data_IF_012580444828
#
_entry.id   IF_012580444828
#
_cell.length_a   1.000
_cell.length_b   1.000
_cell.length_c   1.000
_cell.angle_alpha   90.00
_cell.angle_beta   90.00
_cell.angle_gamma   90.00
#
_symmetry.space_group_name_H-M   'P 1'
#
loop_
_entity.id
_entity.type
_entity.pdbx_description
1 polymer ?
#
# COMPACT_ATOMS: atom_id res chain seq x y z
N UNK A 1 -4.75 -0.82 -41.30
CA UNK A 1 -4.04 0.75 -40.99
C UNK A 1 -4.34 1.19 -39.48
N UNK A 2 -3.20 0.53 -38.72
CA UNK A 2 -3.32 0.55 -37.16
C UNK A 2 -2.90 2.52 -37.06
N UNK A 3 -3.67 3.23 -36.54
CA UNK A 3 -3.32 4.77 -36.01
C UNK A 3 -2.57 4.54 -34.44
N UNK A 4 -1.24 5.24 -35.08
CA UNK A 4 -0.41 5.09 -33.47
C UNK A 4 -1.39 6.34 -32.08
N UNK A 5 -1.35 5.62 -31.01
CA UNK A 5 -1.62 6.80 -30.12
C UNK A 5 -0.32 6.90 -28.96
N UNK A 6 0.32 7.69 -29.14
CA UNK A 6 1.71 8.18 -27.88
C UNK A 6 0.93 8.47 -26.44
N UNK A 7 1.02 7.71 -25.64
CA UNK A 7 0.65 8.42 -24.37
C UNK A 7 2.18 8.17 -23.74
N UNK A 8 2.98 9.38 -23.09
CA UNK A 8 4.02 10.19 -22.46
C UNK A 8 3.13 9.88 -21.14
N UNK A 9 3.65 9.12 -20.33
CA UNK A 9 3.21 9.19 -18.83
C UNK A 9 4.62 9.15 -17.91
N UNK A 10 5.58 10.43 -17.52
CA UNK A 10 6.30 10.91 -16.71
C UNK A 10 6.15 9.69 -15.36
N UNK A 11 6.85 8.66 -14.83
CA UNK A 11 6.36 8.11 -13.76
C UNK A 11 7.55 8.83 -12.99
N UNK A 12 7.33 9.23 -11.79
CA UNK A 12 8.60 9.58 -10.62
C UNK A 12 9.23 8.51 -10.24
N UNK A 13 10.24 8.38 -10.30
CA UNK A 13 11.69 7.33 -9.96
C UNK A 13 11.77 6.97 -8.48
N UNK A 14 11.32 5.91 -7.92
CA UNK A 14 11.59 5.38 -6.62
C UNK A 14 13.52 5.79 -6.52
N UNK A 15 13.58 6.41 -5.50
CA UNK A 15 14.63 6.83 -4.53
C UNK A 15 15.07 5.78 -3.60
N UNK A 16 15.89 4.76 -3.47
CA UNK A 16 16.21 3.73 -2.17
C UNK A 16 17.10 4.60 -1.36
N UNK A 17 16.63 5.00 -0.31
CA UNK A 17 17.40 6.00 0.66
C UNK A 17 18.23 5.28 1.14
N UNK A 18 19.56 6.68 1.13
CA UNK A 18 21.16 6.53 1.04
C UNK A 18 20.98 7.25 3.09
N UNK A 19 21.57 6.83 3.62
CA UNK A 19 21.55 7.32 5.22
C UNK A 19 22.71 8.31 5.38
N UNK A 20 23.12 9.19 5.93
CA UNK A 20 23.69 10.28 6.76
C UNK A 20 24.13 10.05 7.63
N UNK A 21 25.83 9.92 7.51
CA UNK A 21 26.37 9.76 8.57
C UNK A 21 26.61 11.30 9.55
N UNK A 22 26.34 10.92 11.19
CA UNK A 22 26.76 12.30 11.71
C UNK A 22 28.16 13.22 11.71
N UNK A 23 27.84 14.40 11.61
CA UNK A 23 28.85 15.59 12.15
C UNK A 23 28.73 16.60 12.90
N UNK A 24 29.60 17.29 13.72
CA UNK A 24 29.34 17.69 14.80
C UNK A 24 29.32 19.18 14.36
N UNK A 25 29.14 20.31 14.74
CA UNK A 25 29.65 21.48 14.94
C UNK A 25 28.62 22.22 16.20
N UNK A 26 29.80 23.41 16.63
CA UNK A 26 28.97 23.47 17.79
C UNK A 26 28.49 25.25 18.05
N UNK A 27 28.12 25.31 20.06
CA UNK A 27 27.66 26.45 20.14
C UNK A 27 28.58 27.89 20.09
N UNK A 28 27.73 28.75 19.83
CA UNK A 28 28.33 30.00 20.94
C UNK A 28 26.90 31.10 20.90
N UNK A 29 27.33 32.09 21.65
CA UNK A 29 26.15 32.96 22.63
C UNK A 29 27.38 34.14 22.84
N UNK A 30 26.96 35.24 22.60
CA UNK A 30 26.41 36.46 23.96
C UNK A 30 25.60 37.18 23.93
N UNK A 31 25.49 37.65 25.15
CA UNK A 31 24.66 38.99 25.85
C UNK A 31 25.30 40.67 26.00
N UNK A 32 24.89 41.08 26.82
CA UNK A 32 23.87 41.93 26.06
C UNK A 32 23.86 43.52 26.30
N UNK A 33 23.41 44.30 26.24
CA UNK A 33 23.13 46.22 26.68
C UNK A 33 21.92 47.02 26.85
N UNK A 34 21.64 47.33 27.86
CA UNK A 34 20.53 48.26 28.35
C UNK A 34 21.50 49.86 28.34
N UNK A 35 21.08 50.82 28.65
CA UNK A 35 19.94 51.19 29.77
C UNK A 35 18.67 52.34 29.21
N UNK A 36 17.83 52.72 29.23
CA UNK A 36 16.84 53.05 30.42
C UNK A 36 16.94 54.74 30.29
N UNK A 37 15.48 55.09 30.43
CA UNK A 37 15.28 56.67 30.87
C UNK A 37 13.73 56.46 31.19
N UNK A 38 13.72 57.17 32.39
CA UNK A 38 12.20 57.00 33.22
C UNK A 38 11.12 58.43 32.45
N UNK A 39 10.20 58.86 32.94
CA UNK A 39 9.59 59.28 34.25
C UNK A 39 8.00 59.81 34.17
N UNK A 40 7.05 59.72 35.22
CA UNK A 40 6.21 60.65 35.85
C UNK A 40 4.70 60.50 35.30
N UNK A 41 4.26 59.82 36.28
CA UNK A 41 3.06 60.30 37.04
C UNK A 41 1.56 61.01 36.21
N UNK A 42 0.53 60.73 36.42
CA UNK A 42 -0.65 61.75 37.27
C UNK A 42 -2.03 60.65 37.43
N UNK A 43 -2.41 60.72 38.78
CA UNK A 43 -3.54 60.39 38.62
C UNK A 43 -4.94 61.22 39.04
N UNK A 44 -6.29 61.19 38.59
CA UNK A 44 -7.18 62.09 38.70
C UNK A 44 -8.19 60.66 38.88
N UNK A 45 -9.19 61.52 39.70
CA UNK A 45 -10.48 60.62 40.76
C UNK A 45 -11.66 60.63 39.80
N UNK A 46 -12.48 59.53 39.92
CA UNK A 46 -13.73 59.23 40.17
C UNK A 46 -15.01 59.98 38.57
N UNK A 47 -15.87 59.40 38.47
CA UNK A 47 -16.81 58.65 39.25
C UNK A 47 -17.55 57.14 38.58
N UNK A 48 -17.83 56.47 39.33
CA UNK A 48 -18.34 54.71 40.02
C UNK A 48 -20.13 55.01 38.79
N UNK A 49 -19.70 54.39 37.48
CA UNK A 49 -21.19 53.64 36.74
C UNK A 49 -20.99 52.37 36.98
N UNK A 50 -22.34 51.97 37.78
CA UNK A 50 -22.73 50.62 37.50
C UNK A 50 -23.40 49.96 36.40
N UNK A 51 -22.69 49.45 35.90
CA UNK A 51 -22.78 49.13 34.32
C UNK A 51 -23.19 47.43 34.65
N UNK A 52 -24.85 47.11 34.45
CA UNK A 52 -25.21 45.86 34.94
C UNK A 52 -24.45 45.00 33.33
N UNK A 53 -23.40 44.15 34.53
CA UNK A 53 -22.83 43.55 33.16
C UNK A 53 -23.72 42.00 32.91
N UNK A 54 -24.47 42.02 31.58
CA UNK A 54 -24.69 41.11 31.29
C UNK A 54 -23.93 40.02 30.79
N UNK A 55 -23.83 39.30 32.01
CA UNK A 55 -22.76 37.73 31.49
C UNK A 55 -23.49 37.38 30.32
N UNK A 56 -22.73 38.23 29.23
CA UNK A 56 -22.51 36.86 28.15
C UNK A 56 -21.35 35.78 28.39
N UNK A 57 -21.64 34.99 28.54
CA UNK A 57 -21.46 33.90 28.43
C UNK A 57 -20.50 33.45 27.03
N UNK A 58 -19.43 34.24 26.83
CA UNK A 58 -18.54 33.68 25.82
C UNK A 58 -18.78 32.31 25.66
N UNK A 59 -19.42 31.60 24.96
CA UNK A 59 -19.40 30.18 24.31
C UNK A 59 -18.46 30.49 23.70
N UNK A 60 -17.05 30.14 23.93
CA UNK A 60 -16.16 29.62 22.87
C UNK A 60 -16.58 29.32 21.79
N UNK A 61 -16.13 30.24 20.82
CA UNK A 61 -16.59 29.60 19.30
C UNK A 61 -15.12 28.65 18.95
N UNK A 62 -15.93 27.35 19.16
CA UNK A 62 -14.97 26.51 19.16
C UNK A 62 -14.91 26.09 17.18
N UNK A 63 -13.83 26.32 16.85
CA UNK A 63 -13.94 26.48 15.17
C UNK A 63 -13.85 25.17 14.93
N UNK A 64 -15.40 24.76 14.80
CA UNK A 64 -15.38 23.36 13.40
C UNK A 64 -14.45 23.63 13.07
N UNK A 65 -13.75 21.73 12.75
CA UNK A 65 -12.92 21.79 11.91
C UNK A 65 -13.88 20.98 10.83
N UNK A 66 -12.95 21.05 9.44
CA UNK A 66 -13.65 20.69 8.35
C UNK A 66 -12.68 20.06 7.64
N UNK A 67 -12.97 18.40 7.29
CA UNK A 67 -11.97 18.15 6.34
C UNK A 67 -12.81 17.63 5.05
N UNK A 68 -12.03 17.68 3.86
CA UNK A 68 -12.59 17.19 2.64
C UNK A 68 -11.97 15.66 2.16
N UNK A 69 -12.48 14.89 2.16
CA UNK A 69 -11.98 13.29 1.67
C UNK A 69 -12.78 13.31 -0.11
N UNK A 70 -11.40 13.10 -0.52
CA UNK A 70 -11.64 12.77 -1.65
C UNK A 70 -11.75 11.95 -1.98
N UNK A 71 -13.01 11.41 -3.32
CA UNK A 71 -13.56 10.08 -3.53
C UNK A 71 -12.97 9.57 -4.33
N UNK A 72 -12.03 9.91 -5.12
CA UNK A 72 -11.09 9.91 -5.99
C UNK A 72 -9.83 9.53 -5.51
N UNK A 73 -9.40 8.96 -3.86
CA UNK A 73 -8.48 8.69 -3.45
C UNK A 73 -9.31 7.42 -2.38
N UNK A 74 -10.61 7.15 -2.20
CA UNK A 74 -11.13 7.14 -0.84
C UNK A 74 -12.42 6.20 -1.03
N UNK A 75 -12.78 6.43 -2.30
CA UNK A 75 -13.75 5.52 -2.73
C UNK A 75 -13.46 4.36 -3.59
N UNK A 76 -14.71 2.91 -3.01
CA UNK A 76 -14.17 1.50 -3.92
C UNK A 76 -15.56 1.07 -4.24
N UNK A 77 -15.93 0.75 -5.37
CA UNK A 77 -17.82 0.04 -5.86
C UNK A 77 -17.27 -1.40 -4.87
N UNK A 78 -17.93 -1.22 -3.76
CA UNK A 78 -18.00 -2.35 -2.96
C UNK A 78 -19.40 -3.21 -3.28
N UNK A 79 -20.44 -2.86 -4.11
CA UNK A 79 -21.74 -3.70 -4.59
C UNK A 79 -22.07 -3.39 -6.17
N UNK A 80 -22.69 -4.40 -6.89
CA UNK A 80 -22.67 -5.66 -6.43
C UNK A 80 -21.44 -6.47 -6.55
N UNK A 81 -20.21 -6.31 -7.56
CA UNK A 81 -19.00 -7.25 -7.56
C UNK A 81 -17.88 -5.95 -7.56
N UNK A 82 -16.71 -5.87 -6.52
CA UNK A 82 -15.78 -4.90 -6.64
C UNK A 82 -15.09 -4.44 -7.89
N UNK A 83 -14.51 -3.57 -8.27
CA UNK A 83 -14.08 -2.66 -9.34
C UNK A 83 -14.84 -2.01 -10.03
N UNK A 84 -14.51 -2.37 -11.46
CA UNK A 84 -15.61 -1.08 -12.40
C UNK A 84 -14.53 0.59 -12.40
N UNK A 85 -15.12 0.85 -13.44
CA UNK A 85 -14.59 2.29 -13.84
C UNK A 85 -16.15 3.34 -13.65
N UNK A 86 -15.99 3.45 -12.10
CA UNK A 86 -17.03 4.68 -11.81
C UNK A 86 -16.13 6.50 -11.40
N UNK A 87 -15.22 5.72 -11.34
CA UNK A 87 -14.35 6.98 -11.24
C UNK A 87 -14.33 7.58 -12.83
N UNK A 88 -14.31 9.00 -13.02
CA UNK A 88 -14.34 9.67 -13.62
C UNK A 88 -12.66 10.11 -13.82
N UNK A 89 -12.15 10.34 -15.09
CA UNK A 89 -10.80 11.33 -15.24
C UNK A 89 -10.44 12.34 -14.50
N UNK A 90 -11.35 13.22 -14.19
CA UNK A 90 -11.53 14.47 -13.27
C UNK A 90 -11.46 14.43 -11.69
N UNK A 91 -11.55 12.60 -11.60
CA UNK A 91 -11.69 12.40 -10.02
C UNK A 91 -13.15 12.35 -9.15
N UNK A 92 -13.67 12.82 -9.88
CA UNK A 92 -15.68 12.91 -9.21
C UNK A 92 -15.72 11.40 -9.60
N UNK A 93 -16.87 10.81 -8.48
CA UNK A 93 -17.29 9.62 -7.92
C UNK A 93 -18.64 9.55 -9.10
N UNK A 94 -19.30 9.10 -9.88
CA UNK A 94 -20.76 8.87 -10.69
C UNK A 94 -21.41 7.99 -10.11
N UNK A 95 -22.58 8.11 -9.26
CA UNK A 95 -23.73 7.14 -9.35
C UNK A 95 -25.04 7.38 -10.07
N UNK A 96 -25.32 6.47 -10.75
CA UNK A 96 -26.33 6.18 -11.59
C UNK A 96 -27.35 5.10 -11.26
N UNK A 97 -26.51 3.74 -11.04
CA UNK A 97 -27.03 2.99 -10.72
C UNK A 97 -27.53 2.70 -9.13
N UNK A 98 -29.15 2.34 -8.92
CA UNK A 98 -29.20 2.23 -7.37
C UNK A 98 -29.03 0.81 -6.81
N UNK A 99 -28.43 -0.11 -8.14
CA UNK A 99 -27.86 -0.87 -7.11
C UNK A 99 -26.07 -1.11 -6.84
N UNK A 100 -25.78 -0.04 -7.71
CA UNK A 100 -24.29 -0.17 -7.57
C UNK A 100 -23.93 0.78 -5.37
N UNK A 101 -23.25 -0.04 -4.66
CA UNK A 101 -22.74 0.80 -3.81
C UNK A 101 -21.38 1.26 -3.75
N UNK A 102 -20.63 2.30 -3.33
CA UNK A 102 -19.99 2.88 -3.26
C UNK A 102 -19.72 3.17 -1.96
N UNK A 103 -18.31 3.15 -1.39
CA UNK A 103 -17.80 3.27 0.46
C UNK A 103 -16.54 4.06 -0.11
N UNK A 104 -16.49 4.86 0.83
CA UNK A 104 -15.76 6.12 0.88
C UNK A 104 -15.40 5.58 2.31
N UNK A 105 -13.79 5.87 2.68
CA UNK A 105 -13.24 5.36 4.03
C UNK A 105 -12.29 6.76 4.20
N UNK A 106 -12.25 6.82 5.64
CA UNK A 106 -11.13 7.45 6.65
C UNK A 106 -11.05 7.23 8.00
N UNK A 107 -10.03 7.14 8.44
CA UNK A 107 -9.56 6.84 9.96
C UNK A 107 -9.86 8.34 10.64
N UNK A 108 -10.09 7.93 12.02
CA UNK A 108 -10.41 8.44 13.21
C UNK A 108 -9.32 8.30 14.55
N UNK A 109 -8.73 9.00 15.01
CA UNK A 109 -7.96 8.62 16.36
C UNK A 109 -8.03 8.03 17.63
N UNK A 110 -9.83 8.89 17.59
CA UNK A 110 -10.17 8.53 18.76
C UNK A 110 -12.09 8.26 18.46
N UNK A 111 -12.70 8.28 19.38
CA UNK A 111 -13.88 8.65 19.54
C UNK A 111 -14.62 9.70 19.30
N UNK A 112 -15.54 10.22 18.50
CA UNK A 112 -16.23 11.45 18.17
C UNK A 112 -17.50 11.25 17.85
N UNK A 113 -18.08 12.34 17.83
CA UNK A 113 -19.43 12.91 17.07
C UNK A 113 -19.04 13.61 15.81
N UNK A 114 -19.37 12.92 14.38
CA UNK A 114 -19.33 13.78 13.35
C UNK A 114 -20.16 14.38 12.49
N UNK A 115 -20.08 15.80 11.97
CA UNK A 115 -21.39 15.59 11.05
C UNK A 115 -20.79 15.77 9.45
N UNK A 116 -21.74 14.78 8.46
CA UNK A 116 -20.95 14.22 7.29
C UNK A 116 -21.88 15.40 5.98
N UNK A 117 -21.16 15.65 5.33
CA UNK A 117 -21.82 16.54 4.17
C UNK A 117 -20.85 15.61 3.00
N UNK A 118 -21.78 16.07 2.41
CA UNK A 118 -21.41 15.55 0.69
C UNK A 118 -20.68 16.29 -1.03
N UNK A 119 -20.07 16.83 -1.02
CA UNK A 119 -19.68 17.45 -2.30
C UNK A 119 -20.04 17.29 -3.37
N UNK A 120 -20.74 17.95 -4.04
CA UNK A 120 -21.30 17.33 -5.76
C UNK A 120 -22.32 18.03 -6.10
N UNK A 121 -22.94 17.70 -7.15
CA UNK A 121 -24.39 18.18 -7.53
C UNK A 121 -25.20 16.70 -8.41
N UNK A 122 -26.60 17.31 -8.67
CA UNK A 122 -27.31 16.38 -9.65
C UNK A 122 -26.87 16.78 -11.35
N UNK A 123 -27.40 16.10 -11.56
CA UNK A 123 -26.83 16.35 -13.31
C UNK A 123 -27.88 16.86 -13.83
N UNK A 124 -28.96 16.09 -13.99
CA UNK A 124 -30.15 16.40 -14.96
C UNK A 124 -31.80 16.84 -13.90
N UNK A 125 -31.69 15.59 -13.04
CA UNK A 125 -32.84 15.72 -12.36
C UNK A 125 -32.45 15.79 -10.78
N UNK A 126 -32.96 16.09 -9.79
CA UNK A 126 -32.82 15.62 -8.41
C UNK A 126 -32.22 14.41 -8.16
N UNK A 127 -31.48 14.35 -7.25
CA UNK A 127 -30.68 13.13 -6.68
C UNK A 127 -30.83 12.52 -5.63
N UNK A 128 -31.61 12.06 -5.22
CA UNK A 128 -31.13 11.67 -3.61
C UNK A 128 -30.24 10.33 -3.69
N UNK A 129 -29.55 11.17 -2.32
CA UNK A 129 -28.23 10.10 -2.22
C UNK A 129 -28.53 9.53 -0.69
N UNK A 130 -28.32 8.13 -0.43
CA UNK A 130 -28.45 7.72 0.72
C UNK A 130 -27.15 7.12 1.21
N UNK A 131 -27.01 7.30 2.52
CA UNK A 131 -25.52 6.94 3.18
C UNK A 131 -25.68 6.01 4.38
N UNK A 132 -24.90 5.20 4.75
CA UNK A 132 -24.90 3.98 5.49
C UNK A 132 -23.55 4.14 6.20
N UNK A 133 -23.51 4.47 7.30
CA UNK A 133 -22.83 4.27 8.45
C UNK A 133 -22.78 3.03 9.44
N UNK A 134 -22.12 2.09 9.65
CA UNK A 134 -22.77 0.80 10.75
C UNK A 134 -24.23 0.94 10.00
N UNK A 135 -24.98 0.88 11.52
CA UNK A 135 -26.48 1.03 11.59
C UNK A 135 -27.38 2.17 11.08
N UNK A 136 -26.44 3.58 11.13
CA UNK A 136 -26.75 4.96 10.78
C UNK A 136 -27.14 4.48 9.22
N UNK A 137 -28.47 5.29 9.08
CA UNK A 137 -28.85 5.89 7.84
C UNK A 137 -28.89 7.03 7.54
N UNK A 138 -28.47 7.32 6.45
CA UNK A 138 -28.68 9.38 6.34
C UNK A 138 -29.19 9.73 4.82
N UNK A 139 -29.12 10.62 4.67
CA UNK A 139 -29.51 11.04 3.03
C UNK A 139 -29.71 12.08 3.03
N UNK A 140 -29.20 12.68 1.74
CA UNK A 140 -29.05 13.62 1.38
C UNK A 140 -29.87 13.92 -0.36
N UNK A 141 -30.68 14.83 -0.49
CA UNK A 141 -30.78 15.79 -2.03
C UNK A 141 -30.19 16.30 -2.87
N UNK A 142 -28.97 15.92 -3.25
CA UNK A 142 -28.45 16.83 -4.33
C UNK A 142 -29.31 17.59 -5.99
N UNK A 143 -28.86 18.62 -5.87
CA UNK A 143 -29.93 19.43 -7.15
C UNK A 143 -28.77 19.36 -8.27
N UNK A 144 -29.63 19.83 -9.27
CA UNK A 144 -28.66 20.01 -10.72
C UNK A 144 -28.05 21.53 -10.57
N UNK A 145 -26.49 21.88 -11.35
CA UNK A 145 -26.39 22.89 -11.34
C UNK A 145 -24.76 22.80 -10.47
N UNK A 146 -23.93 24.10 -10.06
CA UNK A 146 -22.37 23.82 -9.49
C UNK A 146 -22.86 23.06 -8.27
N UNK A 147 -21.40 22.09 -8.69
CA UNK A 147 -21.05 21.87 -7.43
C UNK A 147 -21.05 22.13 -5.97
N UNK A 148 -21.88 21.78 -5.08
CA UNK A 148 -21.61 23.03 -3.47
C UNK A 148 -22.05 21.39 -2.54
N UNK A 149 -21.93 21.78 -1.09
CA UNK A 149 -22.20 20.64 0.06
C UNK A 149 -23.33 20.52 0.00
N UNK A 150 -23.88 19.39 0.47
CA UNK A 150 -25.27 19.02 0.85
C UNK A 150 -24.93 18.53 2.19
N UNK A 151 -25.31 19.06 3.68
CA UNK A 151 -25.49 18.26 4.73
C UNK A 151 -26.33 16.74 4.60
N UNK A 152 -25.38 16.20 5.17
CA UNK A 152 -25.78 14.27 5.22
C UNK A 152 -26.78 14.18 6.54
N UNK A 153 -25.63 14.41 7.71
CA UNK A 153 -25.83 14.39 8.86
C UNK A 153 -25.09 13.87 9.91
N UNK A 154 -25.56 13.61 11.01
CA UNK A 154 -24.45 13.19 11.89
C UNK A 154 -24.36 11.85 12.33
N UNK A 155 -23.28 11.38 12.29
CA UNK A 155 -22.70 10.28 13.04
C UNK A 155 -21.95 10.00 14.39
N UNK A 156 -22.13 9.09 15.46
CA UNK A 156 -21.11 8.61 16.68
C UNK A 156 -20.25 7.65 16.08
N UNK A 157 -19.23 8.05 16.81
CA UNK A 157 -17.84 7.26 16.54
C UNK A 157 -17.41 6.67 17.83
N UNK A 158 -17.34 5.38 18.42
CA UNK A 158 -17.32 4.91 19.51
C UNK A 158 -15.42 4.68 19.62
N UNK A 159 -14.86 3.92 18.53
CA UNK A 159 -13.62 3.88 18.72
C UNK A 159 -12.49 4.40 18.04
N UNK A 160 -11.16 4.54 17.97
CA UNK A 160 -10.03 4.74 17.29
C UNK A 160 -10.58 3.84 15.66
N UNK A 161 -10.18 3.86 14.54
CA UNK A 161 -10.09 3.00 13.43
C UNK A 161 -10.76 4.04 12.11
N UNK A 162 -10.88 2.67 11.09
CA UNK A 162 -11.87 3.22 9.90
C UNK A 162 -12.91 3.22 10.20
N UNK A 163 -13.47 4.52 9.76
CA UNK A 163 -15.21 4.49 9.09
C UNK A 163 -15.49 4.51 7.65
N UNK A 164 -16.08 3.78 7.60
CA UNK A 164 -16.91 3.57 6.37
C UNK A 164 -18.02 4.18 5.81
N UNK A 165 -17.94 4.71 4.85
CA UNK A 165 -19.52 5.51 4.46
C UNK A 165 -20.18 5.05 3.48
N UNK A 166 -21.22 3.91 3.51
CA UNK A 166 -21.63 3.11 2.14
C UNK A 166 -22.82 4.33 1.53
N UNK A 167 -22.25 4.78 -0.14
CA UNK A 167 -23.17 5.87 -0.81
C UNK A 167 -23.83 4.83 -2.17
N UNK A 168 -24.96 5.26 -1.90
CA UNK A 168 -25.99 4.66 -2.74
C UNK A 168 -27.03 5.66 -3.58
N UNK A 169 -27.50 5.28 -4.42
CA UNK A 169 -28.65 5.93 -5.58
C UNK A 169 -29.55 5.81 -5.12
N UNK A 170 -30.83 6.78 -4.38
CA UNK A 170 -32.15 6.03 -4.15
C UNK A 170 -32.68 5.16 -5.38
N UNK A 171 -33.55 4.22 -5.05
CA UNK A 171 -34.34 3.89 -5.98
C UNK A 171 -35.09 5.00 -7.02
N UNK A 172 -35.65 5.55 -8.19
CA UNK A 172 -36.37 5.70 -9.09
C UNK A 172 -37.83 5.61 -8.41
N UNK A 173 -38.78 6.38 -7.42
CA UNK A 173 -40.37 6.42 -7.66
C UNK A 173 -41.12 6.33 -9.04
N UNK A 174 -42.03 5.35 -8.90
CA UNK A 174 -42.63 5.48 -10.18
C UNK A 174 -43.24 6.48 -10.65
N UNK A 175 -42.76 6.80 -11.81
CA UNK A 175 -43.18 7.86 -12.69
C UNK A 175 -42.71 9.82 -11.72
N UNK A 176 -41.25 9.01 -11.60
CA UNK A 176 -40.27 10.59 -10.64
C UNK A 176 -38.84 10.12 -11.12
N UNK A 177 -38.58 10.43 -12.53
CA UNK A 177 -36.81 9.52 -12.39
C UNK A 177 -35.72 10.27 -11.29
N UNK A 178 -35.26 9.43 -10.85
CA UNK A 178 -33.62 10.01 -10.09
C UNK A 178 -33.10 10.59 -10.91
N UNK A 179 -32.78 11.10 -10.76
CA UNK A 179 -31.21 11.75 -11.71
C UNK A 179 -30.41 10.93 -10.89
N UNK A 180 -29.07 11.34 -11.78
CA UNK A 180 -27.83 10.58 -11.95
C UNK A 180 -26.79 11.71 -10.78
N UNK A 181 -25.82 11.52 -9.53
CA UNK A 181 -25.06 12.36 -9.20
C UNK A 181 -23.38 12.17 -9.73
N UNK A 182 -22.92 13.37 -9.27
CA UNK A 182 -21.72 13.12 -9.45
C UNK A 182 -21.43 13.94 -8.04
N UNK A 183 -20.12 13.17 -7.39
CA UNK A 183 -19.52 13.17 -5.64
C UNK A 183 -18.44 13.76 -6.11
N UNK A 184 -17.36 14.77 -5.51
CA UNK A 184 -16.37 15.18 -5.30
C UNK A 184 -15.61 14.40 -4.08
N UNK A 185 -16.57 15.02 -3.08
CA UNK A 185 -15.82 14.99 -2.08
C UNK A 185 -16.79 14.38 -0.83
N UNK A 186 -16.55 13.49 0.45
CA UNK A 186 -17.33 13.21 1.37
C UNK A 186 -16.63 14.56 2.49
N UNK A 187 -17.48 15.02 3.23
CA UNK A 187 -17.11 16.22 4.00
C UNK A 187 -17.45 15.89 5.14
N UNK A 188 -16.33 15.79 5.93
CA UNK A 188 -16.33 15.68 7.30
C UNK A 188 -16.11 16.62 8.72
N UNK A 189 -16.92 17.06 9.52
CA UNK A 189 -16.74 17.91 10.34
C UNK A 189 -16.82 18.04 11.90
N UNK A 190 -15.96 18.30 12.58
CA UNK A 190 -16.29 18.49 14.23
C UNK A 190 -16.11 19.32 14.90
N UNK A 191 -16.72 19.39 16.17
CA UNK A 191 -16.54 21.09 16.61
C UNK A 191 -15.45 20.68 17.65
N UNK A 192 -14.39 19.25 17.53
CA UNK A 192 -13.38 19.34 18.60
C UNK A 192 -11.90 19.74 17.26
N UNK A 193 -11.23 20.20 17.92
CA UNK A 193 -10.10 20.88 17.12
C UNK A 193 -8.51 20.10 16.91
N UNK A 194 -8.98 18.84 18.14
CA UNK A 194 -7.99 17.96 18.36
C UNK A 194 -8.02 16.50 17.51
N UNK A 195 -9.26 16.18 17.22
CA UNK A 195 -9.58 15.19 16.12
C UNK A 195 -8.74 15.36 15.04
N UNK A 196 -8.13 13.79 14.89
CA UNK A 196 -7.14 13.33 13.72
C UNK A 196 -7.14 12.86 12.51
N UNK A 197 -7.89 13.53 11.16
CA UNK A 197 -8.48 12.09 10.43
C UNK A 197 -7.37 12.39 8.94
N UNK A 198 -6.74 10.24 9.01
CA UNK A 198 -5.98 10.02 7.91
C UNK A 198 -6.94 9.53 6.87
N UNK A 199 -6.16 9.69 5.93
CA UNK A 199 -6.80 9.66 4.36
C UNK A 199 -6.07 9.67 3.28
N UNK A 200 -6.27 9.53 1.97
CA UNK A 200 -5.57 9.47 0.70
C UNK A 200 -5.68 11.48 0.52
N UNK A 201 -5.17 12.23 0.67
CA UNK A 201 -5.65 13.70 0.87
C UNK A 201 -5.81 14.39 -0.13
N UNK A 202 -4.46 14.35 -1.19
CA UNK A 202 -4.40 14.93 -2.38
C UNK A 202 -3.56 13.89 -3.87
N UNK A 203 -3.96 14.12 -4.73
CA UNK A 203 -3.03 13.21 -5.63
C UNK A 203 -1.62 13.62 -6.30
N UNK A 204 -1.22 14.33 -5.37
CA UNK A 204 0.60 14.32 -5.43
C UNK A 204 1.16 13.06 -5.74
N UNK A 205 2.40 12.99 -6.70
CA UNK A 205 2.96 11.94 -7.11
C UNK A 205 2.19 11.06 -7.67
N UNK A 206 0.57 11.06 -8.10
CA UNK A 206 -0.33 10.25 -8.22
C UNK A 206 -1.08 9.49 -7.03
N UNK A 207 -1.25 9.59 -5.84
CA UNK A 207 -1.31 9.53 -4.75
C UNK A 207 -3.04 8.69 -4.81
N UNK A 208 -3.76 9.55 -5.51
CA UNK A 208 -4.69 8.67 -5.39
C UNK A 208 -4.71 6.91 -6.34
N UNK A 209 -3.96 7.19 -7.14
CA UNK A 209 -3.81 5.16 -7.54
C UNK A 209 -2.94 4.78 -6.51
N UNK A 210 -2.14 5.15 -6.22
CA UNK A 210 -1.42 5.06 -4.83
C UNK A 210 -2.00 4.12 -3.62
N UNK A 211 -2.77 5.29 -2.92
CA UNK A 211 -3.32 5.55 -2.02
C UNK A 211 -4.93 4.11 -2.04
N UNK A 212 -5.17 4.34 -3.17
CA UNK A 212 -6.19 2.82 -3.52
C UNK A 212 -5.68 1.73 -3.97
N UNK A 213 -4.16 1.57 -4.19
CA UNK A 213 -3.80 0.43 -3.95
C UNK A 213 -3.45 -0.40 -2.61
N UNK A 214 -3.07 1.08 -2.15
CA UNK A 214 -2.94 0.56 -0.50
C UNK A 214 -1.53 0.48 -0.12
N UNK A 215 -1.37 0.34 1.50
CA UNK A 215 0.28 0.08 1.73
C UNK A 215 0.93 -1.49 1.07
N UNK A 216 1.74 -1.50 0.33
CA UNK A 216 2.47 -2.34 0.42
C UNK A 216 3.31 -3.18 1.48
N UNK A 217 3.73 -4.00 2.59
CA UNK A 217 4.10 -4.30 3.64
C UNK A 217 5.32 -5.37 2.57
N UNK A 218 6.18 -5.54 3.77
CA UNK A 218 7.34 -6.01 3.63
C UNK A 218 7.89 -6.65 5.02
N UNK A 219 9.24 -8.07 5.26
CA UNK A 219 9.44 -8.47 5.91
C UNK A 219 11.30 -8.71 5.25
N UNK A 220 12.19 -8.09 5.89
CA UNK A 220 13.84 -8.11 5.86
C UNK A 220 14.23 -9.15 6.83
N UNK A 221 14.38 -10.13 5.78
CA UNK A 221 15.37 -11.21 6.94
C UNK A 221 16.82 -10.88 7.74
N UNK A 222 16.62 -11.27 8.46
CA UNK A 222 18.29 -11.26 9.01
C UNK A 222 19.13 -12.31 8.79
N UNK A 223 20.06 -11.85 7.83
CA UNK A 223 21.20 -12.61 7.30
C UNK A 223 22.12 -13.04 8.47
N UNK A 224 23.09 -14.33 8.11
CA UNK A 224 24.11 -14.18 9.09
C UNK A 224 24.93 -13.41 8.60
N UNK A 225 26.04 -12.80 9.49
CA UNK A 225 27.24 -11.69 8.77
C UNK A 225 28.19 -11.95 8.82
N UNK A 226 29.01 -11.78 7.52
CA UNK A 226 30.28 -11.93 7.26
C UNK A 226 30.34 -13.29 6.25
N UNK A 227 29.07 -14.05 5.60
CA UNK A 227 29.04 -15.12 5.34
C UNK A 227 28.44 -14.70 3.28
N UNK A 228 29.11 -15.33 2.74
CA UNK A 228 28.81 -15.13 1.79
C UNK A 228 27.76 -16.22 1.46
N UNK A 229 26.52 -16.10 0.96
CA UNK A 229 25.27 -17.05 0.48
C UNK A 229 24.90 -17.26 -0.51
N UNK A 230 24.72 -18.56 -1.14
CA UNK A 230 24.79 -18.66 -2.86
C UNK A 230 22.69 -18.97 -2.78
N UNK A 231 22.11 -19.56 -1.65
CA UNK A 231 20.60 -20.17 -2.02
C UNK A 231 19.55 -19.35 -0.84
N UNK A 232 18.67 -19.07 -1.41
CA UNK A 232 17.25 -18.64 -0.19
C UNK A 232 16.61 -19.31 -0.36
N UNK A 233 15.89 -20.11 0.61
CA UNK A 233 14.52 -20.75 0.69
C UNK A 233 13.40 -20.10 1.50
N UNK A 234 12.15 -20.11 1.04
CA UNK A 234 11.54 -20.13 2.09
C UNK A 234 9.98 -20.98 1.46
N UNK A 235 9.17 -20.62 2.08
CA UNK A 235 7.55 -21.10 2.00
C UNK A 235 6.02 -20.09 1.86
N UNK A 236 5.45 -19.85 1.38
CA UNK A 236 4.64 -19.15 1.54
C UNK A 236 3.28 -20.13 1.43
N UNK A 237 2.07 -20.18 2.41
CA UNK A 237 0.96 -20.10 2.87
C UNK A 237 -0.03 -19.29 2.46
N UNK A 238 -1.11 -18.91 1.76
CA UNK A 238 -1.90 -18.17 1.39
C UNK A 238 -3.27 -18.30 1.85
N UNK A 239 -3.87 -18.21 3.41
CA UNK A 239 -5.26 -18.63 4.49
C UNK A 239 -6.38 -18.57 3.22
N UNK A 240 -7.26 -19.49 3.27
CA UNK A 240 -8.37 -19.25 2.18
C UNK A 240 -9.34 -17.79 2.33
N UNK A 241 -9.47 -17.48 0.89
CA UNK A 241 -10.23 -15.62 1.77
C UNK A 241 -9.17 -14.74 1.25
N UNK A 242 -7.66 -14.81 1.88
CA UNK A 242 -7.19 -13.79 1.75
C UNK A 242 -6.41 -13.74 0.47
N UNK A 243 -6.55 -14.59 -0.48
CA UNK A 243 -6.17 -14.49 -2.30
C UNK A 243 -6.41 -13.81 -2.55
N UNK A 244 -7.18 -12.40 -2.74
CA UNK A 244 -7.47 -11.28 -3.35
C UNK A 244 -6.87 -11.36 -4.78
N UNK A 245 -7.64 -11.09 -5.99
CA UNK A 245 -7.05 -11.03 -6.63
C UNK A 245 -6.58 -9.09 -6.90
N UNK A 246 -5.17 -9.11 -7.62
CA UNK A 246 -4.73 -7.82 -7.57
C UNK A 246 -3.53 -7.94 -6.53
N UNK A 247 -3.06 -9.54 -5.69
CA UNK A 247 -2.11 -9.25 -4.78
C UNK A 247 -1.07 -10.41 -5.75
N UNK A 248 0.31 -9.41 -5.31
CA UNK A 248 1.33 -10.34 -5.52
C UNK A 248 1.98 -10.82 -4.28
N UNK A 249 2.37 -11.96 -3.68
CA UNK A 249 2.33 -12.73 -2.71
C UNK A 249 4.03 -12.64 -3.07
N UNK A 250 5.10 -12.29 -2.80
CA UNK A 250 6.59 -11.88 -3.05
C UNK A 250 7.16 -12.76 -2.10
N UNK A 251 8.00 -13.78 -2.64
CA UNK A 251 8.78 -15.25 -1.25
C UNK A 251 10.21 -14.54 -1.52
N UNK A 252 10.70 -14.67 -2.46
CA UNK A 252 12.13 -14.26 -2.48
C UNK A 252 12.79 -13.12 -2.85
N UNK A 253 12.67 -12.36 -2.57
CA UNK A 253 13.24 -10.66 -2.74
C UNK A 253 14.46 -10.53 -2.88
N UNK A 254 15.58 -10.16 -3.58
CA UNK A 254 17.02 -10.45 -3.52
C UNK A 254 17.70 -8.37 -3.95
N UNK A 255 19.08 -8.15 -4.01
CA UNK A 255 18.92 -7.02 -4.18
C UNK A 255 18.93 -6.50 -5.36
N UNK A 256 18.87 -7.52 -6.65
CA UNK A 256 18.28 -6.95 -7.54
C UNK A 256 17.41 -7.61 -8.42
N UNK A 257 16.50 -8.41 -7.66
CA UNK A 257 14.92 -8.57 -8.02
C UNK A 257 13.88 -10.18 -6.95
N UNK A 258 13.54 -10.07 -7.76
CA UNK A 258 12.17 -10.80 -6.98
C UNK A 258 11.24 -12.02 -7.46
N UNK A 259 11.06 -13.05 -6.38
CA UNK A 259 10.13 -14.18 -6.77
C UNK A 259 9.30 -14.00 -6.20
N UNK A 260 8.12 -14.59 -6.50
CA UNK A 260 6.62 -15.13 -6.22
C UNK A 260 5.77 -15.55 -6.70
N UNK A 261 4.31 -15.34 -6.06
CA UNK A 261 3.34 -15.44 -6.89
C UNK A 261 1.83 -14.67 -6.72
N UNK A 262 1.05 -14.41 -8.04
CA UNK A 262 0.46 -13.66 -8.03
C UNK A 262 -1.45 -14.34 -8.38
N UNK A 263 -2.39 -13.56 -7.96
CA UNK A 263 -3.56 -13.49 -8.07
C UNK A 263 -3.81 -12.51 -9.52
N UNK A 264 -3.75 -12.94 -11.19
CA UNK A 264 -3.87 -11.82 -12.04
C UNK A 264 -5.68 -11.89 -12.24
N UNK A 265 -5.99 -13.17 -11.96
CA UNK A 265 -7.47 -12.43 -12.81
C UNK A 265 -8.43 -13.96 -12.18
N UNK A 266 -9.88 -13.76 -12.19
CA UNK A 266 -10.53 -14.94 -11.74
C UNK A 266 -10.19 -16.31 -11.74
N UNK A 267 -9.50 -16.46 -13.63
CA UNK A 267 -8.55 -17.89 -14.26
C UNK A 267 -7.40 -17.67 -14.12
N UNK A 268 -6.72 -16.80 -13.49
CA UNK A 268 -5.28 -16.64 -14.27
C UNK A 268 -4.28 -16.35 -12.99
N UNK A 269 -3.28 -17.61 -12.49
CA UNK A 269 -2.49 -17.15 -11.55
C UNK A 269 -1.06 -17.87 -12.04
N UNK A 270 -0.12 -16.69 -12.05
CA UNK A 270 1.39 -16.69 -12.52
C UNK A 270 2.34 -17.05 -10.96
N UNK A 271 3.57 -17.70 -11.09
CA UNK A 271 4.55 -17.59 -10.60
C UNK A 271 5.40 -16.33 -11.40
N UNK A 272 5.90 -15.69 -11.09
CA UNK A 272 6.57 -14.58 -11.18
C UNK A 272 8.49 -14.37 -10.94
N UNK A 273 9.38 -14.41 -11.68
CA UNK A 273 10.75 -14.14 -11.28
C UNK A 273 11.06 -13.03 -11.96
N UNK A 274 11.91 -12.10 -11.43
CA UNK A 274 11.95 -10.80 -12.28
C UNK A 274 13.35 -10.12 -11.31
N UNK A 275 14.35 -10.05 -12.38
CA UNK A 275 15.95 -9.14 -12.15
C UNK A 275 15.75 -7.80 -12.58
N UNK A 276 16.03 -6.94 -12.17
CA UNK A 276 16.63 -5.85 -12.47
C UNK A 276 17.79 -5.62 -13.39
N UNK A 277 17.94 -4.77 -15.07
CA UNK A 277 19.43 -4.55 -15.19
C UNK A 277 19.95 -3.48 -14.34
N UNK A 278 21.29 -3.42 -14.57
CA UNK A 278 22.32 -2.61 -14.24
C UNK A 278 21.96 -0.98 -14.23
N UNK A 279 21.68 -0.94 -15.72
CA UNK A 279 21.09 0.36 -15.75
C UNK A 279 19.89 0.44 -15.62
N UNK A 280 19.38 2.08 -15.58
CA UNK A 280 18.42 2.45 -14.97
C UNK A 280 17.62 3.33 -16.06
N UNK A 281 16.50 2.75 -16.39
CA UNK A 281 15.60 3.18 -16.85
C UNK A 281 14.54 2.58 -17.17
N UNK A 282 13.48 3.34 -17.31
CA UNK A 282 11.99 2.34 -17.34
C UNK A 282 11.59 1.88 -18.49
N UNK A 283 12.45 2.06 -19.26
CA UNK A 283 11.71 1.66 -21.21
C UNK A 283 13.10 0.86 -21.55
N UNK A 284 13.27 -0.63 -21.49
CA UNK A 284 13.84 -1.57 -21.95
C UNK A 284 14.32 -1.56 -22.75
N UNK A 285 14.09 -0.98 -23.81
CA UNK A 285 14.32 -0.73 -25.22
C UNK A 285 15.53 -0.01 -25.07
N UNK A 286 15.55 0.97 -24.19
CA UNK A 286 17.35 1.72 -24.07
C UNK A 286 18.51 0.85 -23.28
N UNK A 287 18.20 -0.10 -22.98
CA UNK A 287 19.28 -0.63 -21.97
C UNK A 287 20.37 -1.26 -23.06
N UNK A 288 21.39 -0.69 -23.34
CA UNK A 288 22.49 -0.96 -24.26
C UNK A 288 22.55 -3.09 -23.89
N UNK A 289 23.26 -3.73 -25.08
CA UNK A 289 23.21 -5.12 -25.38
C UNK A 289 24.25 -5.32 -23.52
N UNK A 290 25.13 -5.09 -23.37
CA UNK A 290 25.88 -4.87 -22.41
C UNK A 290 25.57 -5.15 -20.94
N UNK A 291 24.31 -4.57 -20.65
CA UNK A 291 23.59 -3.82 -19.56
C UNK A 291 22.75 -4.79 -19.28
N UNK A 292 21.88 -5.59 -20.59
CA UNK A 292 20.53 -6.32 -20.66
C UNK A 292 20.89 -7.57 -19.77
N UNK A 293 20.17 -7.89 -19.00
CA UNK A 293 19.64 -9.23 -18.50
C UNK A 293 18.83 -10.52 -19.49
N UNK A 294 19.98 -11.62 -19.20
CA UNK A 294 20.02 -12.52 -20.41
C UNK A 294 19.36 -13.85 -19.61
N UNK A 295 18.08 -14.32 -20.50
CA UNK A 295 17.40 -15.64 -20.46
C UNK A 295 18.87 -16.62 -20.64
N UNK A 296 19.08 -17.62 -19.60
CA UNK A 296 20.84 -18.73 -19.82
C UNK A 296 19.45 -19.86 -20.07
N UNK A 297 18.27 -19.82 -19.03
CA UNK A 297 17.43 -21.24 -19.43
C UNK A 297 16.20 -20.78 -18.53
N UNK A 298 15.65 -22.01 -18.96
CA UNK A 298 13.58 -21.86 -18.26
C UNK A 298 12.93 -23.05 -18.64
N UNK A 299 12.30 -23.04 -17.73
CA UNK A 299 11.67 -24.27 -17.47
C UNK A 299 10.35 -24.72 -18.43
N UNK A 300 9.77 -26.24 -18.53
CA UNK A 300 8.50 -25.83 -19.83
C UNK A 300 7.36 -24.59 -19.29
N UNK A 301 7.08 -24.31 -20.51
CA UNK A 301 5.71 -23.77 -20.06
C UNK A 301 6.21 -22.24 -19.40
N UNK A 302 7.75 -21.89 -19.47
CA UNK A 302 7.46 -20.54 -18.88
C UNK A 302 7.95 -19.94 -20.23
N UNK A 303 7.31 -18.20 -19.77
CA UNK A 303 8.01 -17.24 -20.81
C UNK A 303 8.75 -16.17 -19.90
N UNK A 304 10.05 -16.02 -20.96
CA UNK A 304 11.14 -15.02 -20.62
C UNK A 304 10.55 -13.81 -21.54
N UNK A 305 11.15 -12.87 -20.92
CA UNK A 305 10.78 -11.02 -21.43
C UNK A 305 11.72 -9.98 -21.33
N UNK A 306 11.50 -9.20 -21.51
CA UNK A 306 11.97 -7.88 -20.74
C UNK A 306 10.96 -7.29 -20.37
N UNK A 307 11.36 -6.35 -19.28
CA UNK A 307 9.92 -5.47 -18.51
C UNK A 307 10.69 -3.98 -18.17
N UNK A 308 9.27 -3.13 -17.60
CA UNK A 308 10.01 -1.66 -17.46
C UNK A 308 8.75 -1.07 -16.92
N UNK A 309 8.85 0.42 -17.16
CA UNK A 309 8.16 1.00 -15.96
C UNK A 309 8.17 1.29 -14.45
N UNK A 310 9.05 0.59 -13.98
CA UNK A 310 9.04 0.78 -12.57
C UNK A 310 10.89 -0.06 -12.23
N UNK A 311 11.53 0.93 -13.09
CA UNK A 311 12.97 0.39 -13.25
C UNK A 311 12.78 -0.61 -14.54
N UNK A 312 13.90 -1.23 -14.80
CA UNK A 312 13.67 -2.13 -16.19
C UNK A 312 14.90 -3.23 -16.30
N UNK A 313 14.27 -4.13 -16.80
CA UNK A 313 14.90 -5.99 -16.96
C UNK A 313 14.55 -6.88 -17.58
N UNK A 314 14.67 -7.85 -17.07
CA UNK A 314 14.85 -9.47 -17.74
C UNK A 314 13.41 -10.05 -16.75
N UNK A 315 12.35 -10.65 -17.12
CA UNK A 315 11.49 -11.25 -16.22
C UNK A 315 10.51 -12.45 -16.69
N UNK A 316 10.42 -13.66 -15.82
CA UNK A 316 10.08 -14.45 -16.66
C UNK A 316 8.89 -14.89 -15.71
N UNK A 317 7.30 -16.02 -16.32
CA UNK A 317 6.50 -16.01 -15.88
C UNK A 317 5.85 -17.58 -16.20
N UNK A 318 5.31 -18.28 -15.37
CA UNK A 318 4.25 -19.26 -15.78
C UNK A 318 2.62 -19.21 -15.31
N UNK A 319 2.40 -19.62 -15.93
CA UNK A 319 0.52 -20.16 -15.34
C UNK A 319 0.81 -21.43 -14.50
N UNK A 320 0.58 -21.21 -13.11
CA UNK A 320 0.23 -22.11 -11.87
C UNK A 320 -1.14 -21.90 -11.55
N UNK A 321 -1.98 -22.82 -11.21
CA UNK A 321 -3.34 -22.69 -10.77
C UNK A 321 -2.97 -22.88 -9.20
N UNK A 322 -2.39 -22.26 -8.27
CA UNK A 322 -2.00 -22.12 -7.13
C UNK A 322 -3.44 -22.10 -6.05
N UNK A 323 -3.41 -22.99 -4.88
CA UNK A 323 -4.88 -22.36 -4.56
C UNK A 323 -4.04 -21.91 -2.83
N UNK A 324 -5.41 -20.80 -2.26
CA UNK A 324 -5.21 -20.61 -0.68
C UNK A 324 -5.18 -22.09 0.03
N UNK A 325 -4.77 -22.26 1.00
CA UNK A 325 -4.89 -22.91 1.91
C UNK A 325 -3.47 -24.13 1.89
N UNK A 326 -3.23 -24.12 0.68
CA UNK A 326 -1.85 -24.72 0.68
C UNK A 326 -0.55 -23.75 0.70
N UNK A 327 0.74 -24.78 0.78
CA UNK A 327 1.93 -24.07 1.16
C UNK A 327 2.80 -24.70 -0.23
N UNK A 328 3.59 -23.41 -0.65
CA UNK A 328 4.38 -23.41 -1.67
C UNK A 328 5.59 -23.31 -1.04
N UNK A 329 7.06 -23.45 -2.34
CA UNK A 329 8.15 -23.43 -1.72
C UNK A 329 8.64 -22.71 -2.88
N UNK A 330 9.80 -21.55 -2.73
CA UNK A 330 10.62 -21.09 -3.09
C UNK A 330 11.96 -21.12 -3.08
N UNK A 331 12.79 -21.30 -4.06
CA UNK A 331 14.15 -21.73 -3.82
C UNK A 331 14.70 -21.12 -4.72
N UNK A 332 15.69 -19.85 -4.30
CA UNK A 332 16.38 -18.40 -5.36
C UNK A 332 17.90 -19.18 -5.10
N UNK A 333 18.64 -19.61 -6.76
CA UNK A 333 20.02 -19.58 -6.19
C UNK A 333 21.13 -17.39 -6.92
N UNK A 334 21.97 -17.36 -6.28
CA UNK A 334 22.24 -15.99 -6.67
C UNK A 334 23.92 -16.68 -6.61
N UNK A 335 24.50 -16.84 -7.74
CA UNK A 335 25.94 -17.02 -7.56
C UNK A 335 26.86 -16.05 -8.68
N UNK A 336 27.85 -15.86 -8.46
CA UNK A 336 28.67 -14.45 -9.52
C UNK A 336 29.35 -16.10 -10.63
N UNK A 337 29.33 -15.85 -11.44
CA UNK A 337 30.22 -16.22 -12.76
C UNK A 337 31.84 -16.54 -12.85
N UNK A 338 32.69 -15.16 -12.25
CA UNK A 338 34.02 -15.34 -12.18
C UNK A 338 34.38 -14.47 -13.66
N UNK A 339 33.48 -13.92 -14.35
CA UNK A 339 33.28 -12.87 -15.74
C UNK A 339 32.91 -12.00 -15.37
N UNK A 340 32.41 -11.20 -13.95
CA UNK A 340 31.95 -9.78 -14.02
C UNK A 340 30.85 -10.02 -13.78
N UNK A 341 29.68 -11.20 -14.31
CA UNK A 341 28.28 -11.52 -13.91
C UNK A 341 27.89 -12.07 -12.73
N UNK A 342 26.46 -12.37 -12.54
CA UNK A 342 25.55 -13.04 -11.59
C UNK A 342 24.76 -13.58 -12.16
N UNK A 343 24.91 -14.85 -11.84
CA UNK A 343 24.18 -15.91 -12.52
C UNK A 343 22.74 -15.71 -11.30
N UNK A 344 21.63 -15.81 -11.49
CA UNK A 344 19.96 -15.97 -10.69
C UNK A 344 19.50 -17.20 -11.31
N UNK A 345 18.86 -18.05 -10.56
CA UNK A 345 18.23 -18.95 -11.07
C UNK A 345 17.10 -19.33 -9.80
N UNK A 346 15.81 -19.72 -10.12
CA UNK A 346 14.99 -20.03 -9.35
C UNK A 346 13.76 -20.95 -9.54
N UNK A 347 13.37 -21.75 -8.45
CA UNK A 347 12.52 -22.87 -8.88
C UNK A 347 11.34 -22.48 -7.70
N UNK A 348 9.61 -23.02 -8.66
CA UNK A 348 8.94 -22.73 -7.59
C UNK A 348 8.34 -25.15 -7.40
N UNK A 349 7.89 -24.70 -6.16
CA UNK A 349 6.88 -26.12 -6.24
C UNK A 349 6.21 -26.20 -5.07
N UNK A 350 5.14 -26.98 -5.30
CA UNK A 350 4.12 -27.77 -4.42
C UNK A 350 4.92 -28.22 -3.47
N UNK A 351 4.56 -27.94 -2.21
CA UNK A 351 5.47 -28.93 -1.02
C UNK A 351 4.62 -29.69 -0.73
N UNK A 352 3.81 -30.41 -0.90
CA UNK A 352 2.74 -31.56 -0.69
C UNK A 352 2.89 -32.60 -1.85
N UNK A 353 3.58 -31.86 -3.17
CA UNK A 353 3.33 -32.68 -4.71
C UNK A 353 5.27 -32.90 -4.54
N UNK A 354 5.92 -32.40 -3.86
CA UNK A 354 7.46 -32.48 -3.27
C UNK A 354 7.68 -32.50 -4.95
N UNK A 355 7.09 -31.53 -5.60
CA UNK A 355 7.91 -31.06 -7.05
C UNK A 355 9.10 -30.12 -7.01
N UNK A 356 9.84 -29.61 -7.65
CA UNK A 356 10.30 -28.49 -8.09
C UNK A 356 10.55 -28.45 -9.64
N UNK A 357 10.27 -27.15 -10.02
CA UNK A 357 9.84 -26.55 -11.50
C UNK A 357 11.22 -25.48 -11.79
N UNK A 358 11.73 -25.44 -12.53
CA UNK A 358 12.95 -24.04 -13.05
C UNK A 358 11.97 -23.11 -13.42
N UNK A 359 11.92 -21.92 -13.11
CA UNK A 359 11.21 -20.91 -13.40
C UNK A 359 12.25 -20.18 -14.60
N UNK A 360 13.46 -19.64 -14.33
CA UNK A 360 14.66 -19.28 -15.35
C UNK A 360 15.78 -19.28 -14.80
N UNK A 361 16.47 -19.33 -15.20
CA UNK A 361 18.22 -19.33 -14.87
C UNK A 361 18.36 -17.43 -15.90
N UNK A 362 18.97 -16.44 -15.46
CA UNK A 362 18.91 -15.46 -15.80
C UNK A 362 20.71 -14.97 -15.61
N UNK A 363 20.99 -13.97 -16.64
CA UNK A 363 22.49 -13.79 -16.15
C UNK A 363 22.30 -11.72 -15.91
N UNK A 364 22.56 -11.72 -14.63
CA UNK A 364 22.62 -9.81 -14.79
C UNK A 364 24.27 -10.03 -14.99
N UNK A 365 24.81 -8.79 -16.20
CA UNK A 365 25.86 -8.57 -16.07
C UNK A 365 26.15 -7.29 -15.10
N UNK A 366 27.98 -7.06 -15.30
CA UNK A 366 28.25 -6.17 -14.29
C UNK A 366 27.62 -6.19 -12.91
N UNK A 367 27.50 -7.47 -12.64
CA UNK A 367 27.54 -7.61 -11.25
C UNK A 367 28.41 -8.74 -10.91
N UNK A 368 28.95 -8.83 -9.50
CA UNK A 368 29.74 -10.05 -9.25
C UNK A 368 29.55 -9.94 -7.45
N UNK A 369 28.59 -10.80 -7.43
CA UNK A 369 28.09 -10.97 -5.46
C UNK A 369 27.48 -12.30 -5.53
N UNK A 370 27.44 -12.76 -4.38
CA UNK A 370 26.40 -13.74 -3.68
C UNK A 370 25.22 -13.22 -3.23
N UNK A 371 24.15 -13.89 -2.61
CA UNK A 371 22.90 -13.39 -2.35
C UNK A 371 22.90 -12.11 -1.34
N UNK A 372 21.95 -10.95 -1.58
CA UNK A 372 22.41 -10.06 -0.53
C UNK A 372 20.87 -9.40 -0.43
N UNK A 373 20.18 -8.52 0.60
CA UNK A 373 18.91 -8.32 0.53
C UNK A 373 17.60 -9.27 0.49
N UNK A 374 17.61 -10.55 1.14
CA UNK A 374 16.68 -11.43 1.29
C UNK A 374 15.29 -11.14 1.86
N UNK A 375 14.19 -10.76 1.26
CA UNK A 375 12.88 -10.75 1.72
C UNK A 375 11.47 -11.13 1.17
N UNK A 376 10.71 -10.47 2.03
CA UNK A 376 9.56 -11.03 1.19
C UNK A 376 8.57 -9.80 0.67
N UNK A 377 7.37 -9.77 0.32
CA UNK A 377 6.38 -8.32 0.37
C UNK A 377 5.12 -9.05 0.37
N UNK A 378 3.66 -8.39 0.24
CA UNK A 378 2.78 -8.36 0.21
C UNK A 378 2.02 -7.17 -0.31
N UNK A 379 1.99 -7.12 -1.50
CA UNK A 379 1.48 -5.55 -2.23
C UNK A 379 -0.18 -6.39 -3.08
N UNK A 380 -0.87 -5.12 -3.21
CA UNK A 380 -1.87 -4.96 -3.88
C UNK A 380 -1.45 -3.69 -5.37
N UNK A 381 -1.49 -4.88 -6.63
CA UNK A 381 -1.48 -4.32 -7.67
C UNK A 381 -2.28 -3.26 -8.30
N UNK A 382 -3.66 -3.88 -8.08
CA UNK A 382 -4.99 -3.61 -8.44
C UNK A 382 -5.80 -2.03 -7.22
N UNK A 383 -5.97 -0.56 -7.91
CA UNK A 383 -6.29 0.43 -7.22
C UNK A 383 -7.82 0.33 -6.87
N UNK A 384 -8.70 -0.69 -7.65
CA UNK A 384 -9.73 -1.15 -7.67
C UNK A 384 -9.72 -2.35 -6.20
N UNK A 385 -9.01 -2.84 -6.05
CA UNK A 385 -8.90 -3.96 -4.61
C UNK A 385 -8.58 -3.83 -3.42
N UNK A 386 -8.13 -2.46 -3.25
CA UNK A 386 -7.49 -1.50 -2.11
C UNK A 386 -8.64 -2.01 -0.49
N UNK A 387 -9.68 -1.89 -0.86
CA UNK A 387 -10.72 -2.23 0.29
C UNK A 387 -11.06 -3.42 0.74
N UNK A 388 -10.28 -4.57 -0.10
CA UNK A 388 -9.78 -6.03 0.38
C UNK A 388 -8.50 -6.48 0.79
N UNK A 389 -9.17 -6.75 1.97
CA UNK A 389 -8.21 -7.34 2.93
C UNK A 389 -6.89 -8.87 2.30
N UNK A 390 -5.75 -8.71 2.45
CA UNK A 390 -5.22 -9.75 1.86
C UNK A 390 -4.27 -9.86 3.21
N UNK A 391 -3.71 -11.59 3.32
CA UNK A 391 -2.83 -11.73 3.86
C UNK A 391 -2.20 -13.26 3.53
N UNK A 392 -0.90 -13.39 3.82
CA UNK A 392 -0.03 -14.61 3.81
C UNK A 392 0.73 -14.70 4.93
N UNK A 393 0.87 -16.29 4.88
CA UNK A 393 2.32 -17.04 6.16
C UNK A 393 3.44 -16.88 5.13
N UNK A 394 4.26 -16.38 5.85
CA UNK A 394 5.74 -16.50 5.52
C UNK A 394 6.62 -17.51 6.34
N UNK A 395 7.03 -18.96 5.79
CA UNK A 395 6.93 -19.84 7.17
C UNK A 395 8.89 -20.52 6.28
N UNK A 396 9.71 -20.96 7.47
CA UNK A 396 10.81 -21.66 7.07
C UNK A 396 12.07 -21.27 6.73
N UNK A 397 11.97 -19.47 6.43
CA UNK A 397 13.44 -19.50 5.72
C UNK A 397 14.55 -19.81 6.36
N UNK A 398 15.52 -20.20 4.95
CA UNK A 398 16.56 -20.82 5.20
C UNK A 398 17.39 -20.22 3.96
N UNK A 399 18.97 -20.11 3.90
CA UNK A 399 19.93 -19.39 3.17
C UNK A 399 20.78 -20.78 3.64
N UNK A 400 21.68 -21.15 2.11
CA UNK A 400 22.92 -21.73 2.35
C UNK A 400 24.01 -21.14 1.88
N UNK A 401 24.60 -21.24 2.74
CA UNK A 401 26.12 -20.63 2.22
C UNK A 401 27.09 -21.08 0.84
N UNK A 402 27.84 -20.35 0.50
CA UNK A 402 28.97 -21.18 -0.33
C UNK A 402 29.56 -22.97 -0.20
N UNK A 403 29.79 -23.10 1.17
CA UNK A 403 30.12 -23.76 1.78
C UNK A 403 29.13 -25.33 1.61
N UNK A 404 27.74 -24.85 1.50
CA UNK A 404 26.85 -25.68 1.66
C UNK A 404 26.15 -25.91 2.78
N UNK A 405 26.59 -24.84 3.66
CA UNK A 405 25.94 -24.89 5.02
C UNK A 405 24.71 -24.32 5.19
N UNK A 406 23.68 -24.93 5.54
CA UNK A 406 22.33 -24.45 6.04
C UNK A 406 22.31 -23.56 7.24
N UNK A 407 21.78 -22.25 6.97
CA UNK A 407 21.60 -21.09 8.53
C UNK A 407 19.89 -21.24 8.14
N UNK A 408 19.49 -21.37 9.53
CA UNK A 408 17.96 -20.81 9.27
C UNK A 408 17.68 -19.76 9.89
N UNK A 409 17.08 -19.22 8.99
CA UNK A 409 16.23 -17.66 9.38
C UNK A 409 15.17 -17.00 10.63
N UNK A 410 14.86 -17.11 11.49
CA UNK A 410 14.14 -16.51 12.84
C UNK A 410 13.75 -15.28 13.17
N UNK A 411 14.39 -14.33 12.31
CA UNK A 411 14.36 -12.74 12.58
C UNK A 411 14.11 -11.85 11.18
N UNK A 412 12.96 -11.23 11.61
CA UNK A 412 12.87 -10.46 10.47
C UNK A 412 12.18 -8.80 10.59
N UNK A 413 12.57 -7.81 10.08
CA UNK A 413 12.20 -6.62 9.90
C UNK A 413 10.98 -6.41 8.83
N UNK A 414 9.90 -5.85 9.85
CA UNK A 414 8.97 -5.22 9.40
C UNK A 414 8.71 -4.01 8.94
N UNK A 415 8.27 -3.56 7.57
CA UNK A 415 8.49 -2.35 6.59
C UNK A 415 7.09 -1.98 5.90
N UNK A 416 7.08 -1.22 5.59
CA UNK A 416 6.01 -0.38 5.03
C UNK A 416 6.27 0.45 3.88
N UNK A 417 5.93 0.71 2.49
CA UNK A 417 6.23 1.53 1.31
C UNK A 417 5.97 3.56 1.91
N UNK A 418 5.69 4.14 0.91
CA UNK A 418 5.47 5.34 1.25
C UNK A 418 4.06 5.50 1.70
N UNK A 419 2.90 4.56 0.87
CA UNK A 419 2.20 4.82 1.11
C UNK A 419 1.31 4.47 2.70
N UNK A 420 2.08 3.85 3.73
CA UNK A 420 1.75 3.12 4.71
C UNK A 420 2.83 4.20 5.52
N UNK A 421 3.88 5.00 5.25
CA UNK A 421 4.95 5.86 5.56
C UNK A 421 4.29 7.78 6.02
N UNK A 422 3.80 7.88 4.86
CA UNK A 422 2.91 8.93 4.77
C UNK A 422 1.54 9.13 5.14
N UNK A 423 1.27 7.82 6.02
CA UNK A 423 0.06 7.87 6.36
C UNK A 423 -1.45 7.93 5.97
N UNK A 424 -1.28 7.67 4.79
CA UNK A 424 -2.02 7.82 3.84
C UNK A 424 -3.28 6.68 4.02
N UNK A 425 -2.61 5.86 4.28
CA UNK A 425 -3.17 4.29 4.17
C UNK A 425 -2.65 3.69 6.06
N UNK A 426 -3.22 3.47 7.06
CA UNK A 426 -2.91 2.62 7.87
C UNK A 426 -3.28 1.18 8.19
N UNK A 427 -4.13 0.38 7.06
CA UNK A 427 -4.48 -0.64 7.25
C UNK A 427 -3.06 -1.94 6.44
N UNK A 428 -2.51 -1.69 7.56
CA UNK A 428 -1.09 -2.02 7.29
C UNK A 428 -0.66 -3.30 8.51
N UNK A 429 -0.37 -4.45 8.69
CA UNK A 429 -0.25 -5.55 10.03
C UNK A 429 1.03 -6.20 8.94
N UNK A 430 2.31 -7.13 10.32
CA UNK A 430 2.74 -8.07 10.07
C UNK A 430 3.45 -7.86 11.41
N UNK A 431 3.97 -9.42 11.60
CA UNK A 431 4.68 -10.01 12.90
C UNK A 431 5.05 -11.11 12.90
N UNK A 432 5.04 -12.24 14.05
CA UNK A 432 5.44 -13.34 14.01
C UNK A 432 4.08 -14.19 14.44
N UNK A 433 3.74 -15.51 13.73
CA UNK A 433 2.70 -16.31 14.67
C UNK A 433 3.58 -17.55 14.64
N UNK A 434 3.66 -18.41 15.78
CA UNK A 434 4.31 -19.89 16.09
C UNK A 434 5.75 -19.42 15.05
N UNK A 435 5.58 -20.27 14.30
CA UNK A 435 6.83 -20.87 13.46
C UNK A 435 6.40 -20.61 12.03
N UNK A 436 6.13 -18.94 11.98
CA UNK A 436 6.11 -18.30 10.35
C UNK A 436 5.75 -16.87 10.77
N UNK A 437 6.13 -16.29 9.94
CA UNK A 437 5.67 -14.81 9.82
C UNK A 437 4.46 -14.72 9.23
N UNK A 438 3.90 -13.54 9.27
CA UNK A 438 3.02 -13.10 8.49
C UNK A 438 2.90 -11.50 7.98
N UNK A 439 2.10 -11.16 6.88
CA UNK A 439 2.01 -9.78 6.70
C UNK A 439 0.70 -9.94 5.94
N UNK A 440 -0.22 -9.02 6.24
CA UNK A 440 -1.45 -8.03 6.18
C UNK A 440 -1.57 -6.90 5.61
N UNK A 441 -2.23 -6.35 4.95
CA UNK A 441 -2.70 -5.02 4.64
C UNK A 441 -4.29 -5.19 3.40
N UNK A 442 -4.49 -3.98 3.52
CA UNK A 442 -5.40 -3.29 2.79
C UNK A 442 -7.03 -3.86 3.61
N UNK A 443 -8.07 -3.41 2.68
CA UNK A 443 -9.37 -4.10 3.33
C UNK A 443 -9.64 -2.73 4.12
N UNK A 444 -9.34 -1.78 5.00
CA UNK A 444 -9.38 -0.81 5.80
C UNK A 444 -9.52 -1.86 7.24
N UNK A 445 -8.88 -2.58 7.96
CA UNK A 445 -9.00 -3.23 9.10
C UNK A 445 -8.03 -1.91 10.38
N UNK A 446 -8.61 -2.00 11.71
CA UNK A 446 -7.84 -0.27 12.44
C UNK A 446 -7.03 -1.54 13.23
N UNK A 447 -6.26 -2.24 12.98
CA UNK A 447 -5.27 -2.98 14.30
C UNK A 447 -4.24 -2.94 13.40
N UNK A 448 -3.65 -1.53 13.90
CA UNK A 448 -2.17 -1.70 12.82
C UNK A 448 -0.59 -2.59 14.28
N UNK A 449 0.22 -2.45 13.26
CA UNK A 449 1.97 -2.83 13.68
C UNK A 449 2.23 -1.85 13.12
N UNK A 450 3.53 -1.27 14.44
CA UNK A 450 4.30 0.02 13.70
C UNK A 450 5.36 -0.53 12.98
N UNK A 451 5.88 0.69 12.02
CA UNK A 451 6.93 -0.32 10.83
C UNK A 451 8.36 -0.16 11.77
N UNK A 452 9.14 -0.73 10.96
CA UNK A 452 10.72 -0.74 11.38
C UNK A 452 11.13 -1.71 12.74
N UNK A 453 10.01 -2.53 13.39
CA UNK A 453 9.97 -3.29 14.37
C UNK A 453 10.88 -4.57 13.51
N UNK A 454 11.54 -5.34 14.69
CA UNK A 454 12.08 -6.91 14.58
C UNK A 454 10.97 -7.31 15.17
N UNK A 455 10.56 -8.82 14.14
CA UNK A 455 9.84 -9.97 14.76
C UNK A 455 11.18 -11.25 14.90
N UNK A 456 10.81 -12.04 15.71
CA UNK A 456 10.97 -13.34 16.04
C UNK A 456 10.12 -14.53 15.82
N UNK A 457 10.02 -15.44 14.80
CA UNK A 457 9.54 -16.92 14.85
C UNK A 457 10.16 -18.16 15.33
N UNK A 458 9.24 -18.54 16.34
CA UNK A 458 9.81 -20.38 16.41
C UNK A 458 10.49 -20.80 15.71
N UNK A 459 11.54 -21.51 16.06
CA UNK A 459 12.82 -22.38 14.93
C UNK A 459 11.78 -23.45 14.82
N UNK A 460 11.93 -23.92 13.02
CA UNK A 460 11.61 -24.79 12.67
C UNK A 460 12.86 -25.81 12.00
N UNK A 461 13.90 -25.57 13.12
CA UNK A 461 15.22 -26.42 12.69
C UNK A 461 15.11 -27.96 11.92
N UNK A 462 14.48 -28.64 12.77
CA UNK A 462 13.93 -29.62 12.06
C UNK A 462 12.98 -30.07 10.93
N UNK A 463 13.07 -28.71 10.00
CA UNK A 463 12.45 -28.66 8.95
C UNK A 463 13.12 -27.91 7.83
N UNK A 464 14.56 -28.11 8.36
CA UNK A 464 15.76 -27.73 6.64
C UNK A 464 15.39 -28.29 5.50
N UNK A 465 15.26 -27.39 4.27
CA UNK A 465 14.88 -28.11 3.19
C UNK A 465 16.04 -29.29 2.98
N UNK A 466 15.39 -30.28 2.30
CA UNK A 466 16.08 -31.32 2.09
C UNK A 466 16.37 -30.98 0.31
N UNK A 467 17.32 -30.65 -0.26
CA UNK A 467 17.16 -30.69 -1.91
C UNK A 467 18.46 -31.23 -2.61
N UNK A 468 17.94 -32.30 -2.98
CA UNK A 468 18.52 -32.96 -4.49
C UNK A 468 19.25 -32.15 -5.44
N UNK A 469 20.17 -31.50 -5.14
CA UNK A 469 20.84 -30.73 -6.22
C UNK A 469 20.76 -31.06 -7.38
N UNK A 470 21.27 -32.35 -7.91
CA UNK A 470 21.55 -33.38 -8.82
C UNK A 470 20.60 -33.29 -9.36
N UNK A 471 19.06 -33.22 -9.20
CA UNK A 471 17.78 -33.10 -9.64
C UNK A 471 16.84 -32.52 -9.76
N UNK A 472 17.62 -30.84 -9.74
CA UNK A 472 16.88 -29.89 -9.71
C UNK A 472 16.53 -29.44 -11.54
N UNK A 473 15.88 -29.23 -11.87
CA UNK A 473 15.94 -28.60 -13.30
C UNK A 473 16.48 -28.09 -13.76
N UNK A 474 17.33 -28.10 -14.53
CA UNK A 474 18.25 -26.56 -14.93
C UNK A 474 17.56 -25.97 -16.34
#
# INVERSE_FOLDING_TARGET
MPRDHPSERKSGGFNAASFPTREKIPWFLPTPSHPIDTMISRLVFQPLLISLVTLLTSQGLSSAREWSVPVAGNAFRTQPEPGGRSMRRGGSLRLRDSSEVHSVYFHVDDAHTLELGLKGNASDHPATILATVEETKLSCDLQPGSAKTYPLGEIQIENAGYVRVDLQLATAAVGNPSGSAQITDLVVTSDDANLQLDYVQTNDGNMFYWGRRGPSVHLSYRLPRGTDLTYAYSEIMVPVGEDQMGTYFMANGFGEGYFGMQVNSPTERKVLFSIWSPFRTDNPNEIPDEDRVETLAKGDGVIAKDFGNEGSGGQSFFVYPWEAGKTYRFLTEVKPDGDGNTLYTSWFGDKAKNEWRLVATFRRPKTDKHLTGFHSFLENFSAEQGHLQRSAQYGNQWVCDVNGKWHEITRAKFTGDNTARGRHRLDYAGGSQDDHFFLKNCGFFSETVDLDQTFERKSTAGQQPEINWDQLPR
#
